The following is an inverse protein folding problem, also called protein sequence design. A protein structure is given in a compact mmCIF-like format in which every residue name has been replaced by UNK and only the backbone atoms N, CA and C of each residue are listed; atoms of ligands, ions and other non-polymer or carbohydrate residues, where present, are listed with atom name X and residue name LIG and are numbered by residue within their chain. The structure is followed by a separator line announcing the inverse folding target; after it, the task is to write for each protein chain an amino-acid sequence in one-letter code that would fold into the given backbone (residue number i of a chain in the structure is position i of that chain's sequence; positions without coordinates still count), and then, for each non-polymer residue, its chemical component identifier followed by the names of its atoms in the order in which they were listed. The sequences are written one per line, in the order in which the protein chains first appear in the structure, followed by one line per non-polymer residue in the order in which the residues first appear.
data_IF_440332739393
#
_entry.id   IF_440332739393
#
_cell.length_a   1.000
_cell.length_b   1.000
_cell.length_c   1.000
_cell.angle_alpha   90.00
_cell.angle_beta   90.00
_cell.angle_gamma   90.00
#
_symmetry.space_group_name_H-M   'P 1'
#
loop_
_entity.id
_entity.type
_entity.pdbx_description
1 polymer ?
#
# COMPACT_ATOMS: atom_id res chain seq x y z
N UNK A 1 -49.60 27.02 26.66
CA UNK A 1 -48.67 27.28 25.06
C UNK A 1 -47.12 27.79 25.83
N UNK A 2 -46.48 26.72 25.76
CA UNK A 2 -44.89 26.53 26.14
C UNK A 2 -44.41 26.86 24.72
N UNK A 3 -43.50 28.08 24.48
CA UNK A 3 -42.78 28.53 23.29
C UNK A 3 -41.16 27.80 23.90
N UNK A 4 -40.69 26.46 23.32
CA UNK A 4 -39.40 26.13 23.21
C UNK A 4 -38.61 26.86 22.41
N UNK A 5 -37.75 27.87 23.21
CA UNK A 5 -36.63 28.55 22.97
C UNK A 5 -35.78 27.75 22.42
N UNK A 6 -35.47 27.77 20.37
CA UNK A 6 -34.22 26.55 20.21
C UNK A 6 -32.66 27.13 21.25
N UNK A 7 -32.12 25.76 21.59
CA UNK A 7 -30.77 26.15 22.55
C UNK A 7 -29.56 26.02 21.65
N UNK A 8 -29.25 27.37 21.55
CA UNK A 8 -28.16 28.39 20.84
C UNK A 8 -26.86 27.17 21.03
N UNK A 9 -26.26 26.65 20.42
CA UNK A 9 -24.85 26.08 20.70
C UNK A 9 -24.97 24.83 21.70
N UNK A 10 -24.08 23.49 21.37
CA UNK A 10 -23.06 23.87 21.11
C UNK A 10 -22.31 22.56 19.70
N UNK A 11 -22.54 22.68 18.10
CA UNK A 11 -21.57 21.65 17.51
C UNK A 11 -20.12 21.82 17.36
N UNK A 12 -19.74 21.86 18.94
CA UNK A 12 -18.91 21.57 19.08
C UNK A 12 -18.21 20.00 18.59
N UNK A 13 -17.74 19.93 17.37
CA UNK A 13 -17.52 18.68 16.77
C UNK A 13 -15.93 18.99 16.98
N UNK A 14 -15.69 17.89 18.42
CA UNK A 14 -14.27 17.38 19.30
C UNK A 14 -13.24 17.55 18.00
N UNK A 15 -12.68 18.60 17.72
CA UNK A 15 -11.48 18.50 17.30
C UNK A 15 -10.47 18.83 18.14
N UNK A 16 -10.11 18.06 18.72
CA UNK A 16 -9.09 17.79 19.50
C UNK A 16 -7.88 16.47 18.75
N UNK A 17 -7.57 16.99 17.49
CA UNK A 17 -6.23 16.67 17.30
C UNK A 17 -5.63 17.54 17.60
N UNK A 18 -4.29 17.23 18.04
CA UNK A 18 -3.58 18.20 19.10
C UNK A 18 -2.90 19.41 17.79
N UNK A 19 -3.20 20.15 17.91
CA UNK A 19 -2.53 21.23 16.48
C UNK A 19 -1.64 21.50 17.23
N UNK A 20 -1.07 21.89 18.68
CA UNK A 20 0.22 22.48 19.30
C UNK A 20 1.20 21.35 19.27
N UNK A 21 1.19 19.90 19.52
CA UNK A 21 2.43 19.12 19.70
C UNK A 21 3.43 19.27 18.16
N UNK A 22 4.69 19.57 18.93
CA UNK A 22 5.40 19.07 17.51
C UNK A 22 5.86 17.65 17.52
N UNK A 23 6.03 17.72 15.94
CA UNK A 23 5.87 16.43 15.42
C UNK A 23 7.76 15.95 16.08
N UNK A 24 7.78 14.53 16.59
CA UNK A 24 8.31 13.70 17.65
C UNK A 24 9.95 13.49 16.05
N UNK A 25 11.09 13.82 16.94
CA UNK A 25 12.21 12.94 15.94
C UNK A 25 12.46 11.71 16.38
N UNK A 26 12.40 11.18 15.49
CA UNK A 26 12.46 9.41 15.08
C UNK A 26 13.86 9.10 14.30
N UNK A 27 14.07 7.76 14.33
CA UNK A 27 15.15 7.33 13.10
C UNK A 27 14.22 6.33 12.35
N UNK A 28 14.02 6.48 11.05
CA UNK A 28 13.06 5.25 10.43
C UNK A 28 14.99 4.27 9.69
N UNK A 29 14.36 3.17 9.80
CA UNK A 29 15.22 2.36 9.74
C UNK A 29 14.33 1.59 8.53
N UNK A 30 14.82 1.66 7.04
CA UNK A 30 14.05 0.64 6.18
C UNK A 30 15.00 -0.55 6.43
N UNK A 31 13.98 -1.63 6.87
CA UNK A 31 14.78 -3.11 7.04
C UNK A 31 14.20 -4.21 6.59
N UNK A 32 15.09 -5.07 5.54
CA UNK A 32 14.78 -6.06 4.78
C UNK A 32 14.27 -7.46 4.88
N UNK A 33 14.10 -7.66 6.14
CA UNK A 33 13.93 -8.65 6.74
C UNK A 33 12.56 -8.79 7.42
N UNK A 34 12.17 -7.88 7.23
CA UNK A 34 10.50 -7.40 7.48
C UNK A 34 9.64 -7.55 6.28
N UNK A 35 8.66 -8.55 6.25
CA UNK A 35 7.58 -8.63 5.00
C UNK A 35 6.73 -8.03 5.60
N UNK A 36 5.63 -7.57 4.20
CA UNK A 36 4.23 -7.66 4.48
C UNK A 36 4.57 -5.61 4.05
N UNK A 37 3.54 -5.19 4.50
CA UNK A 37 3.01 -3.41 4.69
C UNK A 37 3.01 -3.03 5.84
N UNK A 38 3.15 -3.12 6.72
CA UNK A 38 3.14 -3.12 8.17
C UNK A 38 4.63 -2.46 8.72
N UNK A 39 5.06 -0.79 9.16
CA UNK A 39 5.97 -1.31 10.14
C UNK A 39 5.83 -1.22 12.10
N UNK A 40 7.21 -1.23 12.15
CA UNK A 40 6.79 -1.38 13.49
C UNK A 40 7.58 -0.53 14.18
N UNK A 41 7.07 0.62 15.42
CA UNK A 41 7.20 1.69 16.11
C UNK A 41 7.82 1.36 17.81
N UNK A 42 9.22 1.30 18.09
CA UNK A 42 9.46 1.62 19.38
C UNK A 42 7.57 2.11 20.21
N UNK A 43 8.12 1.63 21.70
CA UNK A 43 6.71 1.73 22.72
C UNK A 43 6.37 3.43 23.08
N UNK A 44 7.65 4.32 23.24
CA UNK A 44 7.73 5.31 23.63
C UNK A 44 7.20 5.92 22.53
N UNK A 45 7.50 6.21 20.86
CA UNK A 45 6.57 6.56 19.98
C UNK A 45 5.22 6.50 19.78
N UNK A 46 5.10 5.60 20.53
CA UNK A 46 3.70 4.73 20.10
C UNK A 46 2.75 5.01 21.46
N UNK A 47 3.44 5.22 22.40
CA UNK A 47 2.99 5.77 24.13
C UNK A 47 2.47 7.72 23.68
N UNK A 48 3.56 8.11 22.94
CA UNK A 48 4.03 9.55 22.30
C UNK A 48 2.52 10.24 21.97
N UNK A 49 2.31 9.04 20.28
CA UNK A 49 1.04 9.67 19.58
C UNK A 49 0.46 9.89 19.75
N UNK A 50 -0.06 8.48 20.70
CA UNK A 50 -1.03 7.62 21.13
C UNK A 50 -1.49 7.72 22.32
N UNK A 51 -1.30 8.52 23.46
CA UNK A 51 -1.59 8.17 24.70
C UNK A 51 -2.92 7.78 25.19
N UNK A 52 -3.68 7.16 24.77
CA UNK A 52 -4.93 7.04 25.05
C UNK A 52 -4.96 5.41 24.33
N UNK A 53 -4.15 4.39 24.37
CA UNK A 53 -3.90 3.07 24.15
C UNK A 53 -5.07 2.06 25.20
N UNK A 54 -6.20 2.96 25.37
CA UNK A 54 -6.80 1.64 26.12
C UNK A 54 -8.30 1.91 25.37
N UNK A 55 -8.33 2.20 24.05
CA UNK A 55 -9.23 1.79 22.68
C UNK A 55 -8.34 1.55 21.56
N UNK A 56 -6.96 1.17 21.56
CA UNK A 56 -6.06 0.14 21.01
C UNK A 56 -7.00 -1.70 21.20
N UNK A 57 -8.27 -1.69 21.59
CA UNK A 57 -9.11 -2.77 22.07
C UNK A 57 -8.31 -4.11 21.72
N UNK A 58 -7.08 -4.83 22.37
CA UNK A 58 -6.76 -6.02 22.26
C UNK A 58 -8.16 -6.99 22.54
N UNK A 59 -8.25 -7.00 21.40
CA UNK A 59 -10.51 -7.50 21.37
C UNK A 59 -10.48 -7.05 19.93
N UNK A 60 -10.45 -7.85 19.34
CA UNK A 60 -11.15 -8.92 18.24
C UNK A 60 -11.75 -7.47 17.00
N UNK A 61 -11.21 -7.35 15.96
CA UNK A 61 -11.81 -6.71 14.51
C UNK A 61 -11.66 -5.44 14.70
N UNK A 62 -10.89 -4.62 14.37
CA UNK A 62 -10.85 -3.92 12.66
C UNK A 62 -9.71 -3.37 11.70
N UNK A 63 -8.96 -2.66 12.85
CA UNK A 63 -7.62 -2.19 12.37
C UNK A 63 -6.55 -2.60 13.34
N UNK A 64 -5.33 -3.83 13.19
CA UNK A 64 -4.16 -4.17 13.58
C UNK A 64 -3.00 -3.32 13.40
N UNK A 65 -3.36 -1.72 12.76
CA UNK A 65 -2.41 -0.84 12.40
C UNK A 65 -3.24 0.47 12.74
N UNK A 66 -2.19 1.44 13.01
CA UNK A 66 -2.27 2.84 13.23
C UNK A 66 -1.01 3.85 11.86
N UNK A 67 -2.28 4.63 11.68
CA UNK A 67 -1.41 5.58 10.36
C UNK A 67 -0.28 6.77 11.04
N UNK A 68 0.96 6.96 10.81
CA UNK A 68 1.91 8.15 11.09
C UNK A 68 2.48 8.42 9.89
N UNK A 69 2.07 10.15 9.86
CA UNK A 69 2.72 11.03 8.68
C UNK A 69 4.10 11.53 9.26
N UNK A 70 5.20 11.13 8.24
CA UNK A 70 6.33 10.50 8.85
C UNK A 70 7.22 11.90 7.47
N UNK A 71 8.12 12.89 7.69
CA UNK A 71 8.64 13.70 6.93
C UNK A 71 10.25 13.04 7.04
N UNK A 72 10.72 13.50 6.04
CA UNK A 72 12.48 13.66 6.04
C UNK A 72 12.98 14.79 6.89
N UNK A 73 13.94 14.29 7.65
CA UNK A 73 14.67 15.71 8.38
C UNK A 73 15.54 16.51 7.25
N UNK A 74 14.99 17.64 6.88
CA UNK A 74 15.63 18.42 6.10
C UNK A 74 16.83 19.03 6.71
N UNK A 75 18.01 19.78 6.27
CA UNK A 75 18.73 20.79 7.23
C UNK A 75 17.85 22.06 7.37
N UNK A 76 18.32 22.47 8.19
CA UNK A 76 16.83 23.75 8.70
C UNK A 76 16.87 25.21 8.11
N UNK A 77 18.70 25.08 6.89
CA UNK A 77 18.56 26.50 5.92
C UNK A 77 17.29 26.17 4.58
N UNK A 78 16.36 25.56 4.21
CA UNK A 78 16.14 25.62 3.21
C UNK A 78 14.30 25.98 3.21
N UNK A 79 13.55 26.50 3.38
CA UNK A 79 12.77 26.91 3.44
C UNK A 79 11.68 26.16 2.36
N UNK A 80 11.66 24.37 2.20
CA UNK A 80 10.76 23.40 1.28
C UNK A 80 9.64 23.54 2.06
N UNK A 81 8.53 23.52 1.18
CA UNK A 81 7.48 22.79 1.81
C UNK A 81 7.85 21.19 2.12
N UNK A 82 7.54 21.18 3.33
CA UNK A 82 7.71 19.48 4.08
C UNK A 82 6.69 18.43 3.58
N UNK A 83 7.48 17.96 2.74
CA UNK A 83 6.58 16.48 1.90
C UNK A 83 6.13 15.84 3.53
N UNK A 84 5.16 15.19 3.56
CA UNK A 84 4.78 14.34 4.47
C UNK A 84 4.03 12.96 3.46
N UNK A 85 4.65 11.99 4.21
CA UNK A 85 4.49 10.35 3.58
C UNK A 85 3.69 9.38 4.68
N UNK A 86 2.45 8.87 4.58
CA UNK A 86 1.51 8.42 5.40
C UNK A 86 2.03 6.73 5.21
N UNK A 87 2.59 5.98 6.50
CA UNK A 87 2.85 5.43 6.78
C UNK A 87 2.13 4.20 8.04
N UNK A 88 1.70 2.95 7.45
CA UNK A 88 0.70 2.36 8.18
C UNK A 88 1.73 1.30 9.44
N UNK A 89 1.64 1.33 10.78
CA UNK A 89 2.31 1.02 11.51
C UNK A 89 1.68 -0.20 12.24
N UNK A 90 2.16 -1.24 12.80
CA UNK A 90 1.10 -2.19 13.10
C UNK A 90 1.33 -1.86 14.71
N UNK A 91 -0.31 -1.96 15.56
CA UNK A 91 -0.49 -1.94 16.79
C UNK A 91 0.24 -3.33 17.79
N UNK A 92 -0.27 -4.42 16.58
CA UNK A 92 0.10 -5.61 17.55
C UNK A 92 1.52 -5.73 17.77
N UNK A 93 1.58 -6.54 18.54
CA UNK A 93 3.10 -6.80 19.33
C UNK A 93 3.30 -8.19 18.93
N UNK A 94 2.82 -8.79 17.30
CA UNK A 94 2.94 -10.22 16.71
C UNK A 94 3.98 -10.13 16.58
N UNK A 95 6.00 -9.79 16.81
CA UNK A 95 6.65 -10.74 16.48
C UNK A 95 7.60 -10.81 17.68
N UNK A 96 8.04 -11.86 17.91
CA UNK A 96 9.02 -12.43 18.83
C UNK A 96 10.71 -11.47 18.35
N UNK A 97 10.17 -9.93 18.54
CA UNK A 97 11.13 -8.95 18.25
C UNK A 97 11.71 -8.48 19.61
N UNK A 98 12.96 -8.59 19.64
CA UNK A 98 13.47 -7.84 20.49
C UNK A 98 12.80 -6.19 20.39
N UNK A 99 13.00 -5.67 22.09
CA UNK A 99 12.49 -4.48 22.25
C UNK A 99 13.56 -3.64 20.93
N UNK A 100 12.75 -2.72 20.21
CA UNK A 100 13.42 -1.35 19.84
C UNK A 100 14.07 -0.55 20.52
N UNK A 101 14.88 -0.06 20.26
CA UNK A 101 15.49 0.97 20.84
C UNK A 101 14.46 2.44 20.61
N UNK A 102 14.48 2.89 21.61
CA UNK A 102 13.88 4.12 21.60
C UNK A 102 14.12 5.45 20.93
N UNK A 103 12.79 5.70 20.15
CA UNK A 103 12.89 6.85 19.01
C UNK A 103 12.95 5.75 17.80
N UNK A 104 12.88 4.64 17.22
CA UNK A 104 13.48 4.36 16.49
C UNK A 104 11.79 3.36 15.71
N UNK A 105 11.73 3.44 14.45
CA UNK A 105 10.86 2.94 13.64
C UNK A 105 11.53 1.80 12.70
N UNK A 106 10.75 0.79 12.60
CA UNK A 106 11.38 0.05 11.67
C UNK A 106 10.57 -0.07 10.70
N UNK A 107 10.65 -0.48 9.47
CA UNK A 107 9.50 -0.05 8.39
C UNK A 107 10.17 -1.30 7.00
N UNK A 108 8.98 -2.33 6.63
CA UNK A 108 9.85 -3.09 5.71
C UNK A 108 10.29 -2.43 3.95
N UNK A 109 11.63 -2.41 3.79
CA UNK A 109 12.24 -1.83 2.51
C UNK A 109 11.25 -2.08 0.99
N UNK A 110 10.33 -2.84 1.57
CA UNK A 110 9.87 -3.94 -0.27
C UNK A 110 8.15 -3.06 0.05
N UNK A 111 7.92 -2.71 0.94
CA UNK A 111 6.23 -2.29 0.80
C UNK A 111 6.50 -0.65 0.17
N UNK A 112 5.08 -1.21 -0.13
CA UNK A 112 4.17 0.02 -1.17
C UNK A 112 5.16 1.23 -0.77
N UNK A 113 4.05 1.46 0.51
CA UNK A 113 3.82 3.19 1.49
C UNK A 113 5.66 2.96 1.32
N UNK A 114 6.60 2.47 1.48
CA UNK A 114 7.94 3.13 1.39
C UNK A 114 8.49 3.91 0.10
N UNK A 115 7.49 3.69 -0.97
CA UNK A 115 8.02 4.21 -2.60
C UNK A 115 7.74 6.17 -2.42
N UNK A 116 7.19 6.81 -1.44
CA UNK A 116 6.66 8.13 -1.57
C UNK A 116 7.62 8.23 -0.24
N UNK A 117 7.87 7.83 0.40
CA UNK A 117 9.63 8.02 1.27
C UNK A 117 10.38 8.00 0.44
N UNK A 118 11.17 6.91 0.06
CA UNK A 118 12.20 7.01 -1.28
C UNK A 118 12.01 8.38 -1.73
N UNK A 119 10.61 8.23 -2.59
CA UNK A 119 10.92 9.74 -3.28
C UNK A 119 10.97 11.18 -2.60
N UNK A 120 10.50 11.25 -1.39
CA UNK A 120 10.64 12.53 -0.74
C UNK A 120 11.93 12.62 -0.16
N UNK A 121 12.71 11.64 0.11
CA UNK A 121 14.34 12.06 0.62
C UNK A 121 14.79 11.66 -0.87
N UNK A 122 14.74 11.44 -1.87
CA UNK A 122 15.30 11.93 -2.98
C UNK A 122 15.44 13.14 -3.79
N UNK A 123 14.24 13.76 -3.71
CA UNK A 123 13.52 14.95 -3.43
C UNK A 123 14.61 15.93 -2.55
N UNK A 124 15.05 15.50 -1.19
CA UNK A 124 15.18 16.18 -0.59
C UNK A 124 16.56 16.83 -0.32
N UNK A 125 17.04 15.33 -1.10
CA UNK A 125 18.60 14.73 -1.20
C UNK A 125 18.74 13.80 -2.28
N UNK A 126 19.02 14.46 -3.47
CA UNK A 126 19.33 14.05 -4.75
C UNK A 126 20.22 12.79 -4.89
N UNK A 127 21.20 13.39 -3.88
CA UNK A 127 22.70 12.59 -3.77
C UNK A 127 22.55 11.12 -2.78
N UNK A 128 21.11 10.88 -2.05
CA UNK A 128 21.77 10.00 -0.94
C UNK A 128 20.80 8.85 -1.81
N UNK A 129 21.16 8.67 -2.01
CA UNK A 129 20.83 6.84 -2.48
C UNK A 129 20.04 6.15 -0.74
N UNK A 130 19.01 5.60 -1.02
CA UNK A 130 18.38 4.82 0.09
C UNK A 130 18.87 3.39 0.10
N UNK A 131 19.88 2.74 0.76
CA UNK A 131 20.26 1.29 0.47
C UNK A 131 19.08 0.46 1.53
N UNK A 132 19.04 -0.78 1.48
CA UNK A 132 18.60 -1.23 2.64
C UNK A 132 19.05 -1.57 3.76
N UNK A 133 18.57 -1.67 4.99
CA UNK A 133 19.06 -0.92 6.48
C UNK A 133 19.54 0.22 6.58
N UNK A 134 19.26 1.35 5.34
CA UNK A 134 19.72 2.59 6.09
C UNK A 134 18.77 3.35 7.22
N UNK A 135 19.30 3.97 7.54
CA UNK A 135 18.22 4.65 8.25
C UNK A 135 18.54 6.23 8.24
N UNK A 136 17.68 6.62 8.27
CA UNK A 136 16.81 8.27 8.51
C UNK A 136 16.16 8.43 9.33
N UNK A 137 16.96 10.47 9.51
CA UNK A 137 16.22 10.66 10.55
C UNK A 137 14.86 11.85 9.70
N UNK A 138 13.77 11.35 10.44
CA UNK A 138 12.59 12.04 10.81
C UNK A 138 12.10 12.56 11.77
N UNK A 139 10.31 13.58 10.98
CA UNK A 139 9.82 13.88 11.73
C UNK A 139 8.50 13.12 11.74
N UNK A 140 7.85 12.82 12.78
CA UNK A 140 6.66 12.11 12.46
C UNK A 140 5.63 12.84 13.76
N UNK A 141 4.25 12.90 13.00
CA UNK A 141 3.28 12.68 13.74
C UNK A 141 1.84 11.67 13.13
N UNK A 142 0.93 12.00 14.38
CA UNK A 142 -0.34 11.00 14.60
C UNK A 142 -1.10 11.52 13.01
N UNK A 143 -1.80 10.47 12.71
CA UNK A 143 -2.09 10.90 11.25
C UNK A 143 -3.91 9.69 11.07
N UNK A 144 -5.22 10.20 10.27
CA UNK A 144 -5.84 9.69 10.14
C UNK A 144 -5.75 9.98 9.05
N UNK A 145 -5.91 8.23 8.35
CA UNK A 145 -5.75 8.12 6.42
C UNK A 145 -7.23 8.49 6.39
N UNK A 146 -7.69 9.31 5.09
CA UNK A 146 -8.83 9.30 4.87
C UNK A 146 -9.38 8.11 3.55
N UNK A 147 -10.69 7.93 3.92
CA UNK A 147 -10.95 6.40 2.64
C UNK A 147 -11.22 7.55 1.40
N UNK A 148 -10.82 6.65 0.77
CA UNK A 148 -10.96 7.21 -0.75
C UNK A 148 -12.32 6.67 -1.29
N UNK A 149 -12.88 7.50 -1.95
CA UNK A 149 -14.21 6.57 -2.78
C UNK A 149 -13.64 5.78 -4.25
N UNK A 150 -12.57 6.60 -4.99
CA UNK A 150 -12.68 5.89 -6.34
C UNK A 150 -10.68 6.54 -6.09
N UNK A 151 -10.02 6.18 -6.76
CA UNK A 151 -8.68 5.83 -6.74
C UNK A 151 -8.62 5.81 -9.03
N UNK A 152 -8.32 6.59 -8.98
CA UNK A 152 -7.49 7.31 -10.69
C UNK A 152 -6.88 6.84 -11.06
N UNK A 153 -6.15 5.49 -11.81
CA UNK A 153 -4.66 5.07 -12.52
C UNK A 153 -4.26 4.80 -13.73
N UNK A 154 -3.26 5.18 -14.30
CA UNK A 154 -2.63 4.69 -15.60
C UNK A 154 -2.66 3.52 -15.61
N UNK A 155 -2.62 2.44 -16.62
CA UNK A 155 -2.67 1.02 -16.69
C UNK A 155 -1.74 1.00 -18.31
N UNK A 156 -0.66 0.08 -18.63
CA UNK A 156 0.02 -0.28 -19.50
C UNK A 156 -1.05 -1.15 -20.19
N UNK A 157 -2.02 -1.00 -21.05
CA UNK A 157 -2.98 -1.80 -21.63
C UNK A 157 -2.07 -2.69 -22.63
N UNK A 158 -1.67 -2.20 -23.40
CA UNK A 158 -0.45 -3.62 -24.15
C UNK A 158 0.62 -4.18 -23.64
N UNK A 159 0.91 -3.48 -22.57
CA UNK A 159 1.87 -4.71 -21.75
C UNK A 159 0.56 -5.55 -21.16
N UNK A 160 -0.67 -5.25 -20.23
CA UNK A 160 -1.35 -6.24 -19.57
C UNK A 160 -1.98 -7.08 -21.14
N UNK A 161 -2.43 -6.67 -22.19
CA UNK A 161 -2.77 -7.46 -23.70
C UNK A 161 -1.56 -8.62 -23.85
N UNK A 162 -0.46 -8.47 -23.66
CA UNK A 162 0.69 -9.11 -24.05
C UNK A 162 0.91 -10.26 -23.07
N UNK A 163 0.64 -9.95 -22.08
CA UNK A 163 0.67 -10.93 -20.46
C UNK A 163 -0.30 -11.75 -20.88
N UNK A 164 -1.87 -11.15 -21.64
CA UNK A 164 -2.80 -12.05 -21.39
C UNK A 164 -2.64 -13.17 -22.68
N UNK A 165 -2.07 -12.76 -23.68
CA UNK A 165 -2.00 -13.73 -24.59
C UNK A 165 -0.76 -14.61 -24.51
N UNK A 166 0.18 -14.09 -23.21
CA UNK A 166 0.53 -15.17 -22.55
C UNK A 166 0.35 -16.38 -22.28
N UNK A 167 -0.60 -16.18 -21.51
CA UNK A 167 -1.46 -16.81 -20.89
C UNK A 167 -2.36 -17.58 -20.97
N UNK A 168 -3.10 -17.28 -22.10
CA UNK A 168 -3.74 -18.09 -23.11
C UNK A 168 -3.40 -18.67 -23.89
N UNK A 169 -1.51 -18.30 -24.54
CA UNK A 169 -0.62 -19.55 -25.19
C UNK A 169 -0.28 -20.38 -24.20
N UNK A 170 0.27 -20.42 -23.50
CA UNK A 170 1.28 -21.03 -22.30
C UNK A 170 0.26 -21.79 -21.08
N UNK A 171 -0.98 -20.94 -20.84
CA UNK A 171 -1.41 -21.58 -19.00
C UNK A 171 -2.34 -22.52 -18.94
N UNK A 172 -2.59 -22.69 -20.71
CA UNK A 172 -3.55 -24.22 -20.64
C UNK A 172 -3.37 -25.57 -20.49
N UNK A 173 -1.79 -26.11 -20.34
CA UNK A 173 -1.17 -27.10 -20.02
C UNK A 173 -0.76 -27.72 -19.17
N UNK A 174 -0.86 -27.36 -17.97
CA UNK A 174 0.21 -27.89 -16.86
C UNK A 174 -1.26 -28.46 -15.49
N UNK A 175 -1.95 -28.36 -15.54
CA UNK A 175 -3.14 -29.02 -14.55
C UNK A 175 -3.83 -29.66 -14.71
N UNK A 176 -3.82 -30.33 -16.38
CA UNK A 176 -4.23 -31.68 -16.02
C UNK A 176 -3.30 -32.90 -16.01
N UNK A 177 -3.94 -33.62 -14.69
CA UNK A 177 -3.91 -34.71 -13.81
C UNK A 177 -2.77 -35.81 -14.93
N UNK A 178 -1.91 -36.67 -14.60
CA UNK A 178 -1.52 -37.67 -14.67
C UNK A 178 -2.77 -39.00 -14.90
N UNK A 179 -3.26 -38.71 -16.10
CA UNK A 179 -4.36 -39.58 -16.07
C UNK A 179 -4.70 -39.78 -17.80
N UNK A 180 -4.41 -41.07 -18.29
CA UNK A 180 -4.79 -41.36 -19.10
C UNK A 180 -5.57 -41.33 -20.49
N UNK A 181 -5.41 -40.92 -21.19
CA UNK A 181 -6.03 -40.84 -22.83
C UNK A 181 -5.43 -41.22 -23.82
N UNK A 182 -4.82 -42.38 -23.88
CA UNK A 182 -4.72 -42.92 -25.47
C UNK A 182 -6.51 -43.07 -25.99
N UNK A 183 -6.50 -42.18 -27.29
CA UNK A 183 -7.13 -42.64 -28.12
C UNK A 183 -8.04 -40.55 -28.81
N UNK A 184 -7.80 -40.84 -30.16
CA UNK A 184 -7.96 -41.58 -31.41
C UNK A 184 -8.17 -40.42 -32.42
N UNK A 185 -7.03 -40.93 -33.80
CA UNK A 185 -7.63 -39.97 -34.36
C UNK A 185 -8.48 -40.00 -35.00
N UNK A 186 -9.38 -38.67 -35.60
CA UNK A 186 -10.37 -38.42 -36.64
C UNK A 186 -10.80 -37.11 -36.92
N UNK A 187 -10.31 -36.66 -38.03
CA UNK A 187 -11.23 -36.32 -39.07
C UNK A 187 -11.99 -34.99 -39.19
N UNK A 188 -11.99 -33.93 -39.03
CA UNK A 188 -12.36 -32.51 -39.96
C UNK A 188 -13.98 -32.53 -39.19
N UNK A 189 -14.12 -31.47 -38.65
CA UNK A 189 -14.83 -30.65 -38.74
C UNK A 189 -14.53 -28.77 -37.95
N UNK A 190 -14.74 -28.10 -39.53
CA UNK A 190 -15.59 -27.08 -39.33
C UNK A 190 -15.06 -26.05 -38.00
N UNK A 191 -14.67 -24.57 -38.23
CA UNK A 191 -14.21 -24.04 -38.08
C UNK A 191 -15.43 -23.37 -36.20
N UNK A 192 -14.38 -23.52 -35.29
CA UNK A 192 -14.97 -22.84 -34.18
C UNK A 192 -13.87 -21.76 -34.44
N UNK A 193 -14.49 -20.29 -34.92
CA UNK A 193 -13.89 -19.49 -34.66
C UNK A 193 -13.59 -19.29 -33.12
N UNK A 194 -12.58 -19.66 -32.72
CA UNK A 194 -12.34 -18.67 -31.89
C UNK A 194 -13.05 -17.12 -31.22
N UNK A 195 -14.15 -17.17 -30.81
CA UNK A 195 -14.52 -16.02 -30.73
C UNK A 195 -13.58 -14.69 -30.01
N UNK A 196 -12.87 -14.15 -30.62
CA UNK A 196 -12.49 -12.81 -29.66
C UNK A 196 -13.41 -12.71 -28.59
N UNK A 197 -12.93 -12.18 -27.71
CA UNK A 197 -13.74 -12.45 -26.36
C UNK A 197 -13.72 -10.77 -27.08
N UNK A 198 -15.69 -10.33 -26.78
CA UNK A 198 -15.97 -9.24 -26.97
C UNK A 198 -15.60 -8.18 -26.62
N UNK A 199 -14.86 -7.21 -27.18
CA UNK A 199 -14.29 -6.29 -25.87
C UNK A 199 -14.10 -5.73 -24.63
N UNK A 200 -15.74 -5.57 -24.55
CA UNK A 200 -16.17 -5.34 -23.58
C UNK A 200 -15.67 -6.39 -21.71
N UNK A 201 -15.79 -7.98 -22.37
CA UNK A 201 -15.21 -8.85 -21.92
C UNK A 201 -13.93 -8.82 -20.56
N UNK A 202 -12.80 -8.27 -22.03
CA UNK A 202 -11.58 -7.91 -21.63
C UNK A 202 -10.99 -6.95 -20.67
N UNK A 203 -12.42 -5.66 -21.18
CA UNK A 203 -11.71 -4.66 -20.39
C UNK A 203 -12.50 -4.63 -18.54
N UNK A 204 -13.21 -5.59 -18.65
CA UNK A 204 -14.31 -5.62 -16.89
C UNK A 204 -13.28 -6.58 -16.54
N UNK A 205 -12.54 -7.65 -17.30
CA UNK A 205 -11.35 -8.61 -16.65
C UNK A 205 -10.23 -7.59 -16.14
N UNK A 206 -9.52 -6.93 -16.86
CA UNK A 206 -8.75 -6.12 -16.39
C UNK A 206 -9.18 -5.24 -15.25
N UNK A 207 -9.77 -4.85 -15.88
CA UNK A 207 -10.32 -3.57 -14.25
C UNK A 207 -10.64 -4.93 -13.00
N UNK A 208 -10.69 -5.64 -12.90
CA UNK A 208 -10.82 -6.30 -11.47
C UNK A 208 -9.55 -7.11 -11.65
N UNK A 209 -8.62 -7.29 -12.07
CA UNK A 209 -7.40 -7.59 -11.75
C UNK A 209 -6.25 -6.09 -11.33
N UNK A 210 -7.16 -5.18 -11.99
CA UNK A 210 -6.71 -3.51 -11.35
C UNK A 210 -7.28 -3.48 -9.50
N UNK A 211 -8.39 -3.88 -9.18
CA UNK A 211 -9.34 -3.67 -8.32
C UNK A 211 -8.62 -4.61 -7.02
N UNK A 212 -8.24 -5.66 -7.67
CA UNK A 212 -8.05 -7.17 -6.56
C UNK A 212 -6.23 -6.85 -6.96
N UNK A 213 -5.56 -5.48 -7.30
CA UNK A 213 -4.22 -5.42 -6.62
C UNK A 213 -4.35 -4.27 -5.87
N UNK A 214 -5.45 -3.48 -5.85
CA UNK A 214 -5.72 -2.13 -4.98
C UNK A 214 -6.46 -2.70 -3.89
N UNK A 215 -7.37 -3.73 -3.80
CA UNK A 215 -7.64 -4.63 -2.16
C UNK A 215 -6.80 -4.46 -1.35
N UNK A 216 -5.24 -5.35 -2.14
CA UNK A 216 -4.83 -5.50 -0.93
C UNK A 216 -3.57 -4.52 -0.53
N UNK A 217 -3.87 -2.92 -0.68
CA UNK A 217 -2.99 -2.27 -0.43
C UNK A 217 -3.95 -1.10 1.09
N UNK A 218 -3.03 -0.81 1.81
CA UNK A 218 -3.66 -0.16 2.99
C UNK A 218 -3.36 1.61 2.33
N UNK A 219 -2.05 1.73 2.35
CA UNK A 219 -2.55 3.21 2.16
C UNK A 219 -2.09 3.15 0.68
N UNK A 220 -2.53 4.63 -0.13
CA UNK A 220 -2.07 5.02 -1.58
C UNK A 220 -2.08 6.52 -1.30
N UNK A 221 -0.26 6.22 -2.09
CA UNK A 221 0.11 7.88 -2.50
C UNK A 221 0.10 7.68 -4.00
N UNK A 222 0.35 9.44 -4.25
CA UNK A 222 -0.22 9.32 -5.37
C UNK A 222 1.44 9.24 -6.39
N UNK A 223 1.46 8.94 -7.47
CA UNK A 223 2.63 8.14 -8.05
C UNK A 223 3.24 6.62 -7.72
N UNK A 224 2.24 6.02 -6.49
CA UNK A 224 2.56 4.57 -6.33
C UNK A 224 2.53 3.84 -7.74
N UNK A 225 3.45 2.64 -7.91
CA UNK A 225 3.23 2.15 -9.01
C UNK A 225 2.86 0.24 -8.08
N UNK A 226 1.67 -0.01 -8.76
CA UNK A 226 1.56 -1.18 -8.14
C UNK A 226 1.19 -2.57 -9.23
N UNK A 227 2.17 -3.51 -8.99
CA UNK A 227 2.45 -4.05 -9.49
C UNK A 227 0.85 -5.37 -10.04
N UNK A 228 0.50 -4.80 -10.96
CA UNK A 228 -0.67 -5.82 -11.71
C UNK A 228 -0.31 -7.54 -11.33
N UNK A 229 -1.24 -8.35 -10.42
CA UNK A 229 -0.52 -9.78 -10.01
C UNK A 229 -1.12 -10.56 -11.24
N UNK A 230 -0.64 -10.44 -12.76
CA UNK A 230 -0.59 -11.48 -13.65
C UNK A 230 0.76 -12.03 -13.55
N UNK A 231 0.52 -13.23 -12.44
CA UNK A 231 1.56 -14.50 -12.81
C UNK A 231 1.57 -15.35 -13.81
N UNK A 232 2.75 -15.78 -14.60
CA UNK A 232 2.48 -16.94 -15.37
C UNK A 232 3.85 -17.58 -15.35
N UNK A 233 3.26 -19.08 -14.40
CA UNK A 233 4.54 -20.00 -13.92
C UNK A 233 6.29 -20.04 -15.10
N UNK A 234 5.88 -20.02 -16.23
CA UNK A 234 6.83 -19.67 -17.30
C UNK A 234 7.24 -18.87 -17.96
N UNK A 235 6.90 -17.82 -17.62
CA UNK A 235 7.06 -16.36 -18.17
C UNK A 235 7.89 -15.11 -17.32
N UNK A 236 9.69 -15.43 -16.92
CA UNK A 236 10.20 -14.63 -16.39
C UNK A 236 9.60 -13.04 -16.61
N UNK A 237 8.71 -12.55 -17.39
CA UNK A 237 8.07 -11.16 -17.79
C UNK A 237 7.81 -10.44 -16.37
N UNK A 238 8.76 -9.22 -16.23
CA UNK A 238 7.97 -8.23 -14.97
C UNK A 238 6.60 -8.19 -15.20
N UNK A 239 5.90 -7.94 -14.17
CA UNK A 239 4.34 -7.59 -13.85
C UNK A 239 3.94 -6.23 -14.64
N UNK A 240 3.40 -6.23 -15.30
CA UNK A 240 2.94 -4.50 -15.37
C UNK A 240 2.43 -4.22 -14.10
N UNK A 241 2.94 -2.86 -14.11
CA UNK A 241 2.56 -1.69 -13.47
C UNK A 241 1.35 -0.63 -13.41
N UNK A 242 0.62 -0.67 -12.79
CA UNK A 242 -0.47 0.39 -12.15
C UNK A 242 -0.03 1.61 -11.71
N UNK A 243 -0.03 3.13 -12.42
CA UNK A 243 0.40 3.91 -11.31
C UNK A 243 -0.99 5.11 -10.86
N UNK A 244 -0.70 5.38 -9.82
CA UNK A 244 -1.68 5.88 -9.24
C UNK A 244 -1.61 7.22 -9.73
N UNK A 245 -2.79 8.24 -9.96
CA UNK A 245 -2.91 9.45 -10.76
C UNK A 245 -2.93 10.58 -9.51
N UNK A 246 -2.92 11.83 -9.64
CA UNK A 246 -3.39 12.79 -8.35
C UNK A 246 -4.65 13.49 -9.05
#
# INVERSE_FOLDING_TARGET
MAYDLPVVGTLKRKRRRREDKPALSARLVLYSSIKGELGVASEDILLELFPRGSSLSIGVDESEHVNIAVSVAAPDNVSQETAWTNLPISTSRTWNDKPLPNGTIRFPAGALSTHSLVAAVQAASPTKTLRQDSTIEVKVTDVVALPLDAVYVSVDIPALQKLEEVQKRFGGGFFGKNGQSHASRGKKSVGSEAGEPEHGDALQTRQKLVEDAFSKVLVVHTGDLLPIPLSHPITHATAPTAKVLA
#
